data_IF_251251238212
#
_entry.id   IF_251251238212
#
_cell.length_a   1.000
_cell.length_b   1.000
_cell.length_c   1.000
_cell.angle_alpha   90.00
_cell.angle_beta   90.00
_cell.angle_gamma   90.00
#
_symmetry.space_group_name_H-M   'P 1'
#
loop_
_entity.id
_entity.type
_entity.pdbx_description
1 polymer ?
#
# COMPACT_ATOMS: atom_id res chain seq x y z
N UNK A 1 -1.08 3.61 -41.38
CA UNK A 1 -1.03 4.20 -41.23
C UNK A 1 -0.87 5.15 -39.84
N UNK A 2 -0.91 6.33 -40.14
CA UNK A 2 -0.35 6.76 -38.64
C UNK A 2 -1.17 6.72 -37.67
N UNK A 3 -2.56 6.43 -37.15
CA UNK A 3 -3.24 6.34 -37.11
C UNK A 3 -3.19 4.75 -36.13
N UNK A 4 -2.34 3.97 -36.39
CA UNK A 4 -2.46 2.54 -36.22
C UNK A 4 -1.31 2.99 -34.47
N UNK A 5 -1.77 2.42 -33.35
CA UNK A 5 -1.08 2.77 -32.54
C UNK A 5 0.36 1.35 -32.44
N UNK A 6 1.18 1.84 -32.09
CA UNK A 6 2.68 0.86 -32.20
C UNK A 6 2.17 0.04 -31.02
N UNK A 7 2.60 -1.41 -31.19
CA UNK A 7 2.33 -2.45 -30.21
C UNK A 7 3.32 -1.97 -29.60
N UNK A 8 3.97 -1.86 -29.44
CA UNK A 8 5.59 -0.73 -28.86
C UNK A 8 5.10 -0.29 -27.37
N UNK A 9 4.57 0.79 -28.44
CA UNK A 9 3.85 1.97 -27.33
C UNK A 9 2.74 1.72 -26.10
N UNK A 10 2.12 0.61 -26.85
CA UNK A 10 0.85 -0.42 -25.96
C UNK A 10 1.54 -0.71 -24.58
N UNK A 11 2.59 -1.47 -25.02
CA UNK A 11 3.15 -2.18 -23.65
C UNK A 11 3.75 -1.48 -23.12
N UNK A 12 4.58 -0.82 -23.12
CA UNK A 12 5.31 1.04 -22.44
C UNK A 12 4.26 1.30 -21.45
N UNK A 13 2.85 1.72 -22.48
CA UNK A 13 1.73 2.23 -21.22
C UNK A 13 1.63 0.87 -19.94
N UNK A 14 1.44 -0.15 -20.60
CA UNK A 14 1.11 -0.78 -19.94
C UNK A 14 2.13 -1.18 -18.72
N UNK A 15 3.52 -1.21 -18.93
CA UNK A 15 4.26 -1.68 -17.95
C UNK A 15 4.20 -0.37 -17.13
N UNK A 16 4.07 0.98 -17.52
CA UNK A 16 4.41 1.64 -16.83
C UNK A 16 3.16 1.72 -15.87
N UNK A 17 1.69 1.28 -16.64
CA UNK A 17 0.74 1.12 -15.25
C UNK A 17 1.09 0.23 -14.17
N UNK A 18 1.64 -0.74 -14.70
CA UNK A 18 2.17 -1.80 -14.18
C UNK A 18 2.78 -1.66 -12.55
N UNK A 19 3.84 -0.68 -12.98
CA UNK A 19 4.86 -0.69 -12.01
C UNK A 19 4.45 0.86 -11.49
N UNK A 20 3.48 1.65 -11.93
CA UNK A 20 2.74 2.62 -10.91
C UNK A 20 1.90 2.10 -9.96
N UNK A 21 1.06 0.54 -10.75
CA UNK A 21 0.08 0.29 -9.47
C UNK A 21 0.33 -0.58 -8.67
N UNK A 22 2.41 -1.31 -8.36
CA UNK A 22 2.61 -1.81 -7.73
C UNK A 22 3.10 -1.10 -6.78
N UNK A 23 3.64 0.01 -7.41
CA UNK A 23 4.44 0.77 -6.57
C UNK A 23 3.52 1.70 -5.40
N UNK A 24 1.91 1.75 -5.65
CA UNK A 24 0.92 1.94 -5.45
C UNK A 24 0.89 1.44 -3.91
N UNK A 25 0.90 0.10 -4.73
CA UNK A 25 0.27 -1.12 -3.37
C UNK A 25 0.98 -1.23 -2.51
N UNK A 26 2.40 -1.50 -3.04
CA UNK A 26 3.45 -1.43 -1.35
C UNK A 26 3.42 -0.37 -0.92
N UNK A 27 3.29 0.78 -0.95
CA UNK A 27 3.14 2.05 -0.30
C UNK A 27 1.87 1.67 0.78
N UNK A 28 1.20 1.81 -0.09
CA UNK A 28 -0.30 1.27 0.49
C UNK A 28 0.01 -0.09 1.72
N UNK A 29 0.65 -1.45 1.52
CA UNK A 29 0.79 -2.44 2.39
C UNK A 29 1.61 -1.68 3.08
N UNK A 30 2.60 -0.97 3.23
CA UNK A 30 4.06 -0.22 4.00
C UNK A 30 3.22 0.55 5.19
N UNK A 31 2.01 1.24 4.81
CA UNK A 31 1.34 2.20 5.65
C UNK A 31 0.48 1.22 6.43
N UNK A 32 -0.07 -0.09 5.82
CA UNK A 32 -0.70 -1.22 6.80
C UNK A 32 0.11 -1.21 7.81
N UNK A 33 1.52 -1.78 7.26
CA UNK A 33 2.14 -2.19 8.33
C UNK A 33 2.59 -1.66 9.07
N UNK A 34 2.93 -0.90 9.11
CA UNK A 34 2.96 0.81 9.89
C UNK A 34 2.04 0.95 11.09
N UNK A 35 0.93 0.88 10.75
CA UNK A 35 -0.62 1.25 11.15
C UNK A 35 -0.55 0.20 12.49
N UNK A 36 -0.24 -1.01 11.67
CA UNK A 36 -0.81 -2.42 12.90
C UNK A 36 0.52 -1.89 13.96
N UNK A 37 1.77 -1.57 13.73
CA UNK A 37 2.77 -1.49 14.50
C UNK A 37 2.10 -0.58 15.77
N UNK A 38 1.57 0.35 15.15
CA UNK A 38 1.60 1.75 16.45
C UNK A 38 0.42 0.94 16.68
N UNK A 39 -0.46 0.30 16.44
CA UNK A 39 -2.06 -0.37 17.28
C UNK A 39 -1.46 -1.05 18.54
N UNK A 40 -0.48 -2.36 17.59
CA UNK A 40 0.37 -2.89 18.57
C UNK A 40 0.71 -2.42 19.96
N UNK A 41 1.76 -0.69 19.93
CA UNK A 41 2.09 -0.41 20.70
C UNK A 41 0.95 0.21 21.72
N UNK A 42 0.33 0.29 21.16
CA UNK A 42 -0.87 1.41 21.87
C UNK A 42 -1.70 0.52 22.89
N UNK A 43 -1.97 -0.67 22.05
CA UNK A 43 -2.35 -2.08 23.33
C UNK A 43 -1.92 -2.11 24.23
N UNK A 44 -0.31 -2.51 23.71
CA UNK A 44 0.63 -2.93 25.01
C UNK A 44 0.78 -2.03 25.67
N UNK A 45 0.93 -0.65 25.45
CA UNK A 45 1.21 0.46 26.64
C UNK A 45 0.13 0.71 27.19
N UNK A 46 -1.18 0.19 26.61
CA UNK A 46 -2.26 0.76 27.74
C UNK A 46 -3.19 -0.02 28.18
N UNK A 47 -2.40 -1.15 28.88
CA UNK A 47 -2.82 -1.96 29.57
C UNK A 47 -3.79 -1.92 30.95
N UNK A 48 -3.55 -1.11 32.03
CA UNK A 48 -4.18 -0.95 32.62
C UNK A 48 -5.48 -0.36 32.37
N UNK A 49 -5.52 0.10 31.16
CA UNK A 49 -6.78 1.14 31.29
C UNK A 49 -7.69 0.16 31.46
N UNK A 50 -8.15 -0.56 30.61
CA UNK A 50 -8.82 -1.08 30.40
C UNK A 50 -8.88 -2.08 31.40
N UNK A 51 -8.11 -2.98 32.06
CA UNK A 51 -8.20 -3.45 32.54
C UNK A 51 -8.57 -3.35 33.97
N UNK A 52 -8.38 -2.33 33.98
CA UNK A 52 -9.20 -1.54 35.60
C UNK A 52 -9.80 -1.70 35.61
N UNK A 53 -10.75 -1.86 35.25
CA UNK A 53 -11.75 -1.84 35.06
C UNK A 53 -12.21 -2.29 36.35
N UNK A 54 -12.31 -2.38 36.42
CA UNK A 54 -12.43 -3.16 37.50
C UNK A 54 -12.94 -3.04 38.00
#
# INVERSE_FOLDING_TARGET
MSNQLDVNDIISVIIEQRNSALNNLAQAMATVSSLQRQLEEVQNNEPDTETTDD
#
